data_IF_411079509880
#
_entry.id   IF_411079509880
#
_cell.length_a   1.000
_cell.length_b   1.000
_cell.length_c   1.000
_cell.angle_alpha   90.00
_cell.angle_beta   90.00
_cell.angle_gamma   90.00
#
_symmetry.space_group_name_H-M   'P 1'
#
loop_
_entity.id
_entity.type
_entity.pdbx_description
1 polymer ?
#
# COMPACT_ATOMS: atom_id res chain seq x y z
N UNK A 1 42.33 -42.78 25.76
CA UNK A 1 40.89 -41.99 26.54
C UNK A 1 40.66 -40.14 26.88
N UNK A 2 40.55 -39.71 25.96
CA UNK A 2 40.53 -38.00 25.94
C UNK A 2 38.85 -37.47 24.77
N UNK A 3 38.43 -38.29 24.59
CA UNK A 3 37.34 -37.32 23.92
C UNK A 3 35.85 -37.64 23.97
N UNK A 4 35.37 -38.01 25.57
CA UNK A 4 33.89 -38.36 25.56
C UNK A 4 33.63 -37.02 26.91
N UNK A 5 33.92 -36.14 26.40
CA UNK A 5 34.03 -34.97 27.57
C UNK A 5 32.59 -33.89 26.58
N UNK A 6 32.90 -33.62 25.19
CA UNK A 6 32.46 -32.12 24.71
C UNK A 6 30.76 -32.70 24.00
N UNK A 7 30.24 -33.35 24.32
CA UNK A 7 29.08 -33.43 23.67
C UNK A 7 27.91 -33.34 24.73
N UNK A 8 28.42 -33.00 26.08
CA UNK A 8 27.33 -32.76 26.84
C UNK A 8 27.02 -31.54 26.99
N UNK A 9 27.83 -30.19 26.33
CA UNK A 9 27.43 -29.24 26.28
C UNK A 9 26.50 -28.15 25.71
N UNK A 10 26.27 -29.25 24.59
CA UNK A 10 25.08 -28.61 23.23
C UNK A 10 23.67 -28.53 23.43
N UNK A 11 22.88 -29.62 24.88
CA UNK A 11 21.99 -29.66 25.26
C UNK A 11 21.12 -28.58 26.09
N UNK A 12 22.35 -27.72 26.88
CA UNK A 12 21.37 -27.01 27.46
C UNK A 12 21.34 -25.59 27.14
N UNK A 13 21.79 -25.07 26.25
CA UNK A 13 21.89 -23.99 25.28
C UNK A 13 20.54 -23.85 24.48
N UNK A 14 19.60 -24.35 24.34
CA UNK A 14 18.24 -24.22 23.23
C UNK A 14 17.17 -23.72 23.93
N UNK A 15 17.24 -23.69 25.39
CA UNK A 15 16.48 -23.09 26.75
C UNK A 15 16.10 -21.88 27.30
N UNK A 16 16.85 -20.92 26.75
CA UNK A 16 16.67 -19.74 26.79
C UNK A 16 16.61 -18.13 25.95
N UNK A 17 14.93 -18.78 25.06
CA UNK A 17 14.25 -17.88 24.50
C UNK A 17 12.77 -17.76 25.89
N UNK A 18 13.09 -16.48 26.39
CA UNK A 18 11.49 -16.14 26.90
C UNK A 18 12.05 -14.62 27.50
N UNK A 19 11.72 -13.30 27.37
CA UNK A 19 11.71 -12.70 28.44
C UNK A 19 12.64 -11.73 28.11
N UNK A 20 13.24 -10.29 27.25
CA UNK A 20 13.38 -9.43 27.84
C UNK A 20 12.13 -7.91 27.54
N UNK A 21 11.41 -7.74 27.95
CA UNK A 21 10.56 -6.47 27.61
C UNK A 21 11.20 -5.09 27.61
N UNK A 22 10.09 -4.06 26.67
CA UNK A 22 10.15 -2.92 26.37
C UNK A 22 11.54 -1.53 27.01
N UNK A 23 11.80 -1.18 25.50
CA UNK A 23 12.57 -0.45 25.71
C UNK A 23 11.39 0.85 24.68
N UNK A 24 11.69 2.07 25.02
CA UNK A 24 10.88 3.09 24.59
C UNK A 24 11.53 4.14 23.40
N UNK A 25 11.35 3.75 22.40
CA UNK A 25 11.59 4.77 21.49
C UNK A 25 11.27 5.91 21.24
N UNK A 26 12.22 7.19 22.24
CA UNK A 26 12.18 8.22 21.33
C UNK A 26 13.48 8.34 20.64
N UNK A 27 12.55 9.48 19.36
CA UNK A 27 13.89 9.89 18.39
C UNK A 27 13.56 9.33 17.39
N UNK A 28 12.80 10.33 16.21
CA UNK A 28 13.44 10.31 14.56
C UNK A 28 14.33 10.00 14.28
N UNK A 29 14.65 9.32 12.96
CA UNK A 29 15.56 9.65 12.14
C UNK A 29 15.51 8.81 10.92
N UNK A 30 15.62 9.95 9.59
CA UNK A 30 14.95 8.92 8.38
C UNK A 30 15.12 7.49 8.00
N UNK A 31 14.16 6.98 7.68
CA UNK A 31 14.27 6.05 7.30
C UNK A 31 13.46 5.42 5.92
N UNK A 32 14.39 5.79 4.34
CA UNK A 32 14.27 4.74 3.57
C UNK A 32 14.12 3.47 3.84
N UNK A 33 13.08 3.19 4.61
CA UNK A 33 12.68 1.68 4.80
C UNK A 33 12.40 0.33 3.41
N UNK A 34 13.11 0.22 2.97
CA UNK A 34 12.69 -1.52 2.45
C UNK A 34 11.17 -1.63 2.67
N UNK A 35 10.85 -2.27 1.98
CA UNK A 35 9.55 -2.92 1.97
C UNK A 35 9.77 -4.23 3.04
N UNK A 36 8.98 -3.35 4.18
CA UNK A 36 7.98 -4.92 5.16
C UNK A 36 7.03 -5.48 4.76
N UNK A 37 7.20 -6.70 3.94
CA UNK A 37 6.21 -7.31 3.51
C UNK A 37 5.17 -6.84 5.03
N UNK A 38 3.87 -6.24 5.13
CA UNK A 38 2.58 -6.22 5.69
C UNK A 38 2.47 -7.30 6.67
N UNK A 39 2.51 -7.67 7.21
CA UNK A 39 2.26 -8.91 8.43
C UNK A 39 0.86 -8.52 8.55
N UNK A 40 -0.29 -9.49 7.79
CA UNK A 40 -1.72 -9.54 8.00
C UNK A 40 -2.46 -10.05 9.35
N UNK A 41 -1.66 -9.07 10.54
CA UNK A 41 -1.98 -8.90 11.46
C UNK A 41 -3.38 -8.61 12.16
N UNK A 42 -3.84 -9.01 12.52
CA UNK A 42 -5.88 -8.12 12.71
C UNK A 42 -5.79 -7.28 13.31
N UNK A 43 -6.36 -5.85 13.02
CA UNK A 43 -7.07 -4.96 12.89
C UNK A 43 -7.85 -4.58 12.04
N UNK A 44 -8.66 -4.47 11.00
CA UNK A 44 -8.81 -3.83 9.58
C UNK A 44 -9.44 -2.44 10.73
N UNK A 45 -8.36 -1.10 9.97
CA UNK A 45 -8.95 0.03 10.23
C UNK A 45 -10.21 -0.40 9.52
N UNK A 46 -11.74 0.33 10.10
CA UNK A 46 -12.87 0.42 9.09
C UNK A 46 -12.89 1.68 8.12
N UNK A 47 -11.86 1.36 7.12
CA UNK A 47 -12.30 2.10 6.06
C UNK A 47 -13.07 1.25 4.87
N UNK A 48 -13.73 2.07 4.35
CA UNK A 48 -14.64 1.55 3.40
C UNK A 48 -14.01 0.45 2.28
N UNK A 49 -13.98 -0.97 2.44
CA UNK A 49 -13.38 -1.85 1.28
C UNK A 49 -13.80 -1.63 0.12
N UNK A 50 -12.74 -1.06 -0.89
CA UNK A 50 -12.87 -1.47 -2.19
C UNK A 50 -12.68 -2.70 -2.50
N UNK A 51 -13.80 -3.28 -2.63
CA UNK A 51 -13.48 -4.73 -2.93
C UNK A 51 -13.13 -4.84 -4.59
N UNK A 52 -12.09 -4.53 -4.86
CA UNK A 52 -11.22 -5.13 -6.09
C UNK A 52 -11.60 -6.59 -6.27
N UNK A 53 -12.24 -7.75 -7.22
CA UNK A 53 -12.40 -8.72 -6.77
C UNK A 53 -10.78 -9.48 -7.50
N UNK A 54 -10.23 -10.81 -6.25
CA UNK A 54 -9.06 -11.59 -6.97
C UNK A 54 -9.67 -11.78 -8.28
N UNK A 55 -10.78 -11.53 -9.25
CA UNK A 55 -10.78 -12.22 -10.39
C UNK A 55 -11.21 -10.54 -11.66
N UNK A 56 -11.21 -9.91 -11.12
CA UNK A 56 -10.93 -8.18 -11.35
C UNK A 56 -8.95 -8.11 -11.91
N UNK A 57 -8.82 -9.48 -12.87
CA UNK A 57 -7.53 -9.95 -12.71
C UNK A 57 -6.92 -8.27 -14.08
N UNK A 58 -5.66 -7.75 -12.83
CA UNK A 58 -4.92 -6.51 -13.78
C UNK A 58 -5.92 -4.92 -13.55
N UNK A 59 -5.56 -4.11 -13.35
CA UNK A 59 -6.49 -2.52 -13.38
C UNK A 59 -6.91 -2.16 -15.57
N UNK A 60 -7.52 -3.56 -15.74
CA UNK A 60 -7.43 -3.85 -17.33
C UNK A 60 -5.98 -2.73 -17.75
N UNK A 61 -6.24 -2.42 -18.67
CA UNK A 61 -4.63 -1.72 -19.39
C UNK A 61 -3.83 -0.64 -18.59
N UNK A 62 -4.35 -0.49 -17.52
CA UNK A 62 -3.48 0.38 -16.57
C UNK A 62 -2.69 -0.24 -15.57
N UNK A 63 -1.43 -0.21 -15.63
CA UNK A 63 -0.09 -0.34 -14.55
C UNK A 63 -0.04 -0.18 -13.42
N UNK A 64 -0.29 1.44 -12.88
CA UNK A 64 -0.32 1.79 -12.05
C UNK A 64 -1.06 2.80 -11.90
N UNK A 65 -2.19 2.56 -10.66
CA UNK A 65 -2.95 3.49 -10.10
C UNK A 65 -2.31 4.34 -9.07
N UNK A 66 -1.28 3.54 -8.32
CA UNK A 66 -0.94 4.51 -7.05
C UNK A 66 -0.64 6.12 -7.44
N UNK A 67 -0.59 6.60 -5.87
CA UNK A 67 -0.58 8.11 -5.55
C UNK A 67 0.82 8.18 -5.03
N UNK A 68 1.93 9.28 -5.55
CA UNK A 68 2.76 9.92 -5.04
C UNK A 68 1.78 10.98 -4.19
N UNK A 69 2.97 10.73 -2.83
CA UNK A 69 2.28 12.44 -1.50
C UNK A 69 3.90 13.02 -1.53
N UNK A 70 3.39 14.34 -1.14
CA UNK A 70 4.84 15.08 -1.30
C UNK A 70 4.74 16.53 -1.73
N UNK A 71 6.03 17.22 -1.92
CA UNK A 71 6.27 18.61 -1.96
C UNK A 71 6.90 18.91 -3.32
N UNK A 72 6.64 20.00 -4.07
CA UNK A 72 7.65 20.08 -5.37
C UNK A 72 7.12 19.49 -6.53
N UNK A 73 5.77 18.98 -6.44
CA UNK A 73 5.06 18.69 -7.86
C UNK A 73 5.22 20.43 -8.25
N UNK A 74 5.04 19.82 -9.93
CA UNK A 74 4.53 20.83 -10.84
C UNK A 74 3.57 21.70 -10.90
N UNK A 75 3.21 23.14 -10.46
CA UNK A 75 2.63 23.88 -9.89
C UNK A 75 1.83 24.32 -8.85
N UNK A 76 2.62 23.33 -7.92
CA UNK A 76 2.39 23.02 -6.73
C UNK A 76 3.88 23.20 -5.83
N UNK A 77 4.82 23.82 -6.27
CA UNK A 77 6.26 23.88 -5.69
C UNK A 77 6.05 23.77 -4.42
N UNK A 78 5.60 24.27 -3.48
CA UNK A 78 5.22 24.86 -2.08
C UNK A 78 4.18 24.25 -0.89
N UNK A 79 3.62 23.41 -1.97
CA UNK A 79 2.26 22.68 -1.12
C UNK A 79 2.43 21.08 -1.01
N UNK A 80 2.19 20.59 0.27
CA UNK A 80 2.24 18.97 0.08
C UNK A 80 0.91 18.74 0.01
N UNK A 81 1.19 17.76 -1.89
CA UNK A 81 -0.01 17.26 -2.55
C UNK A 81 0.02 16.02 -2.63
N UNK A 82 -1.08 15.84 -3.69
CA UNK A 82 -1.26 14.68 -3.98
C UNK A 82 -1.17 14.22 -5.82
N UNK A 83 -0.21 13.22 -6.18
CA UNK A 83 -0.27 13.20 -7.79
C UNK A 83 -0.74 11.98 -8.41
N UNK A 84 -1.02 11.31 -9.26
CA UNK A 84 -0.35 10.05 -9.82
C UNK A 84 0.82 9.95 -9.82
N UNK A 85 1.08 8.55 -9.14
CA UNK A 85 2.53 7.92 -9.72
C UNK A 85 3.02 7.79 -11.06
N UNK A 86 2.22 7.36 -11.59
CA UNK A 86 2.11 6.95 -13.03
C UNK A 86 1.56 8.25 -13.72
N UNK A 87 2.90 9.35 -14.39
CA UNK A 87 2.03 10.82 -15.47
C UNK A 87 1.82 9.97 -16.55
N UNK A 88 1.42 8.61 -17.20
CA UNK A 88 0.49 8.58 -18.42
C UNK A 88 -1.32 8.90 -18.03
N UNK A 89 -1.46 8.84 -16.58
CA UNK A 89 -2.62 9.43 -16.09
C UNK A 89 -2.46 11.32 -15.62
N UNK A 90 -2.31 11.98 -16.48
CA UNK A 90 -2.38 13.41 -17.12
C UNK A 90 -3.30 14.38 -15.86
N UNK A 91 -2.89 14.24 -14.82
CA UNK A 91 -3.40 15.21 -14.00
C UNK A 91 -2.57 15.99 -13.09
N UNK A 92 -2.55 17.06 -12.70
CA UNK A 92 -1.70 18.22 -12.12
C UNK A 92 -1.79 17.80 -10.50
N UNK A 93 -0.60 18.01 -9.69
CA UNK A 93 -0.90 18.28 -8.17
C UNK A 93 -2.46 18.56 -7.80
N UNK A 94 -2.82 17.98 -6.66
CA UNK A 94 -3.99 18.25 -6.06
C UNK A 94 -3.96 18.24 -4.86
N UNK A 95 -4.10 19.21 -3.21
CA UNK A 95 -4.28 19.46 -2.57
C UNK A 95 -5.36 18.35 -1.71
N UNK A 96 -6.08 18.11 -2.47
CA UNK A 96 -7.27 17.38 -1.94
C UNK A 96 -7.10 15.61 -2.05
N UNK A 97 -6.92 15.14 -1.15
CA UNK A 97 -6.72 13.34 -1.70
C UNK A 97 -8.22 13.09 -2.51
N UNK A 98 -8.96 13.30 -2.25
CA UNK A 98 -10.16 12.71 -2.82
C UNK A 98 -10.43 13.60 -4.04
N UNK A 99 -10.06 14.04 -4.84
CA UNK A 99 -9.47 15.04 -6.47
C UNK A 99 -8.99 13.94 -7.44
N UNK A 100 -7.42 13.48 -6.32
CA UNK A 100 -6.87 12.59 -7.22
C UNK A 100 -7.26 11.10 -7.65
N UNK A 101 -8.28 10.43 -6.32
CA UNK A 101 -8.63 9.12 -5.94
C UNK A 101 -9.91 9.43 -7.09
N UNK A 102 -11.00 10.28 -6.82
CA UNK A 102 -11.78 10.60 -7.70
C UNK A 102 -11.24 10.62 -9.51
N UNK A 103 -10.24 11.23 -9.81
CA UNK A 103 -9.51 11.12 -11.44
C UNK A 103 -9.25 9.34 -11.74
N UNK A 104 -8.50 8.96 -10.71
CA UNK A 104 -8.03 7.59 -10.84
C UNK A 104 -9.24 6.58 -11.02
N UNK A 105 -10.15 6.61 -10.47
CA UNK A 105 -11.32 6.01 -10.27
C UNK A 105 -12.09 6.26 -12.01
N UNK A 106 -12.08 7.46 -12.70
CA UNK A 106 -12.66 7.64 -13.48
C UNK A 106 -11.92 7.19 -14.64
N UNK A 107 -10.59 6.92 -14.82
CA UNK A 107 -9.00 6.44 -16.03
C UNK A 107 -9.69 5.03 -15.66
N UNK A 108 -10.49 4.26 -14.61
CA UNK A 108 -11.10 3.05 -15.08
C UNK A 108 -11.53 2.48 -16.44
N UNK A 109 -12.40 3.73 -16.81
CA UNK A 109 -13.04 3.80 -17.80
C UNK A 109 -12.80 4.33 -18.77
N UNK A 110 -12.23 5.47 -18.14
CA UNK A 110 -11.25 6.27 -19.65
C UNK A 110 -10.29 5.47 -20.28
N UNK A 111 -9.21 4.78 -19.66
CA UNK A 111 -8.01 4.39 -19.81
C UNK A 111 -8.09 2.79 -19.41
N UNK A 112 -7.74 2.29 -18.38
CA UNK A 112 -8.07 0.95 -18.18
C UNK A 112 -9.09 -0.36 -18.66
N UNK A 113 -9.91 0.32 -19.75
CA UNK A 113 -10.85 -0.72 -20.00
C UNK A 113 -11.91 -0.77 -19.63
N UNK A 114 -12.29 -0.72 -18.41
CA UNK A 114 -13.70 -1.01 -17.54
C UNK A 114 -14.77 -0.03 -18.02
N UNK A 115 -15.40 -0.50 -17.65
CA UNK A 115 -17.20 -0.24 -17.80
C UNK A 115 -17.72 0.55 -16.89
N UNK A 116 -18.97 1.62 -16.72
CA UNK A 116 -19.04 2.28 -15.53
C UNK A 116 -20.33 1.52 -14.74
N UNK A 117 -20.35 -0.07 -15.59
CA UNK A 117 -21.35 -0.68 -14.84
C UNK A 117 -20.58 -1.76 -13.78
N UNK A 118 -19.38 -1.95 -14.02
CA UNK A 118 -18.28 -2.73 -13.61
C UNK A 118 -18.19 -2.59 -12.32
N UNK A 119 -18.12 -3.65 -11.38
CA UNK A 119 -17.95 -3.25 -10.25
C UNK A 119 -17.31 -2.79 -8.88
N UNK A 120 -15.51 -2.64 -9.67
CA UNK A 120 -14.75 -1.83 -9.46
C UNK A 120 -15.06 -0.50 -9.68
N UNK A 121 -15.21 -0.13 -10.81
CA UNK A 121 -15.31 1.46 -11.01
C UNK A 121 -16.41 1.90 -10.01
N UNK A 122 -17.25 1.00 -9.68
CA UNK A 122 -18.64 1.58 -9.00
C UNK A 122 -18.23 1.62 -7.55
N UNK A 123 -17.29 1.00 -6.87
CA UNK A 123 -16.89 0.97 -5.76
C UNK A 123 -15.58 1.73 -5.65
N UNK A 124 -14.59 1.98 -6.73
CA UNK A 124 -13.94 3.27 -6.53
C UNK A 124 -14.62 4.46 -6.48
N UNK A 125 -15.20 4.55 -7.32
CA UNK A 125 -16.25 5.80 -7.19
C UNK A 125 -17.07 5.95 -5.57
N UNK A 126 -17.66 4.42 -4.83
CA UNK A 126 -17.95 4.94 -3.60
C UNK A 126 -17.28 5.58 -2.57
N UNK A 127 -15.80 4.70 -2.97
CA UNK A 127 -14.72 5.27 -1.88
C UNK A 127 -14.39 6.54 -1.81
N UNK A 128 -13.79 6.91 -3.30
CA UNK A 128 -13.75 8.64 -3.42
C UNK A 128 -14.78 9.08 -3.06
N UNK A 129 -15.94 9.30 -2.85
CA UNK A 129 -17.30 9.97 -2.44
C UNK A 129 -16.89 10.23 -0.74
N UNK A 130 -16.81 8.82 -0.26
CA UNK A 130 -17.44 8.79 0.98
C UNK A 130 -15.80 9.00 1.57
N UNK A 131 -14.23 9.55 0.74
CA UNK A 131 -13.04 10.09 1.62
C UNK A 131 -13.01 11.44 1.98
N UNK A 132 -14.19 12.34 1.43
CA UNK A 132 -14.19 13.36 1.91
C UNK A 132 -12.61 14.52 1.62
N UNK A 133 -13.20 15.69 2.45
CA UNK A 133 -11.97 16.29 2.11
C UNK A 133 -10.85 15.67 2.60
N UNK A 134 -9.29 15.19 2.29
CA UNK A 134 -8.21 14.87 2.58
C UNK A 134 -7.11 15.46 1.98
N UNK A 135 -6.22 16.52 3.28
CA UNK A 135 -5.25 17.60 3.01
C UNK A 135 -3.98 16.71 3.96
N UNK A 136 -2.89 17.00 3.33
CA UNK A 136 -1.46 16.66 3.99
C UNK A 136 -1.74 15.14 5.25
N UNK A 137 -1.97 13.98 4.16
CA UNK A 137 -2.12 13.07 5.29
C UNK A 137 -1.73 11.81 4.48
N UNK A 138 -0.29 11.83 4.84
CA UNK A 138 0.69 10.73 3.90
C UNK A 138 0.04 9.25 4.19
N UNK A 139 -0.35 8.69 5.18
CA UNK A 139 -1.02 7.49 5.73
C UNK A 139 -2.35 7.58 4.39
N UNK A 140 -3.16 8.36 4.01
CA UNK A 140 -4.48 8.26 3.10
C UNK A 140 -3.63 7.70 1.70
N UNK A 141 -2.42 8.21 1.04
CA UNK A 141 -2.01 7.63 -0.31
C UNK A 141 -1.54 6.53 0.16
N UNK A 142 -0.86 5.84 1.34
CA UNK A 142 -0.44 4.93 1.57
C UNK A 142 -1.55 4.18 1.64
N UNK A 143 -2.57 3.67 1.99
CA UNK A 143 -3.74 3.54 2.39
C UNK A 143 -4.69 2.60 1.15
N UNK A 144 -4.41 4.28 0.02
CA UNK A 144 -4.84 3.62 -1.28
C UNK A 144 -3.76 2.75 -1.81
N UNK A 145 -2.72 3.55 -2.16
CA UNK A 145 -1.56 2.17 -2.36
C UNK A 145 -1.61 1.25 -2.23
N UNK A 146 -1.83 0.46 -1.05
CA UNK A 146 -1.88 -0.57 -0.35
C UNK A 146 -3.34 -1.46 -1.00
N UNK A 147 -4.33 -0.76 -1.11
CA UNK A 147 -5.50 -1.13 -2.11
C UNK A 147 -5.23 -1.40 -3.37
N UNK A 148 -4.93 -0.69 -4.26
CA UNK A 148 -4.06 -0.87 -5.33
C UNK A 148 -3.44 -2.07 -5.88
N UNK A 149 -2.01 -1.99 -4.85
CA UNK A 149 -1.09 -2.66 -5.14
C UNK A 149 -1.35 -4.02 -4.92
N UNK A 150 -1.91 -4.64 -3.91
CA UNK A 150 -2.23 -5.78 -3.32
C UNK A 150 -2.93 -6.82 -4.75
N UNK A 151 -3.43 -5.73 -5.98
CA UNK A 151 -3.20 -6.30 -7.05
C UNK A 151 -2.30 -6.81 -8.03
N UNK A 152 -1.08 -6.42 -7.71
CA UNK A 152 0.50 -6.40 -8.42
C UNK A 152 0.87 -7.60 -7.84
N UNK A 153 0.63 -7.81 -6.34
CA UNK A 153 1.14 -8.85 -5.93
C UNK A 153 0.75 -10.31 -5.89
N UNK A 154 -0.54 -9.96 -5.69
CA UNK A 154 -1.08 -11.51 -5.87
C UNK A 154 -0.97 -11.91 -7.32
N UNK A 155 -0.75 -10.84 -8.53
CA UNK A 155 -0.76 -11.49 -9.31
C UNK A 155 0.77 -12.49 -9.54
N UNK A 156 1.52 -11.98 -9.15
CA UNK A 156 2.91 -12.30 -9.27
C UNK A 156 3.24 -13.59 -8.23
N UNK A 157 2.35 -13.88 -7.26
CA UNK A 157 2.26 -14.96 -6.89
C UNK A 157 1.20 -16.73 -7.40
N UNK A 158 0.56 -15.54 -7.87
CA UNK A 158 -0.85 -16.76 -8.62
C UNK A 158 0.64 -17.23 -9.94
N UNK A 159 0.88 -15.92 -10.76
CA UNK A 159 1.91 -16.50 -11.98
C UNK A 159 3.07 -17.12 -11.84
N UNK A 160 3.51 -16.80 -10.80
CA UNK A 160 4.39 -18.04 -9.95
C UNK A 160 4.64 -19.65 -9.57
N UNK A 161 3.33 -19.85 -9.64
CA UNK A 161 3.02 -21.17 -9.08
C UNK A 161 2.47 -21.92 -9.78
N UNK A 162 2.34 -21.79 -11.45
CA UNK A 162 2.24 -22.51 -12.72
C UNK A 162 3.74 -22.72 -13.43
#
# INVERSE_FOLDING_TARGET
MKYLGLFLLFIVALEARELRLNEPILGGTNHRLRRRRPEISGNKAAGPNVSFNPEDKELGKCKDLTIEFGKGFEGKENEVSYEPFDKTHQHGAALNMAIIVTFLCDELVNKCEFKNEDSIFKSCKKYATEMGAVKNNAKKADEWNGMVDYHIIKLALINARI
#
